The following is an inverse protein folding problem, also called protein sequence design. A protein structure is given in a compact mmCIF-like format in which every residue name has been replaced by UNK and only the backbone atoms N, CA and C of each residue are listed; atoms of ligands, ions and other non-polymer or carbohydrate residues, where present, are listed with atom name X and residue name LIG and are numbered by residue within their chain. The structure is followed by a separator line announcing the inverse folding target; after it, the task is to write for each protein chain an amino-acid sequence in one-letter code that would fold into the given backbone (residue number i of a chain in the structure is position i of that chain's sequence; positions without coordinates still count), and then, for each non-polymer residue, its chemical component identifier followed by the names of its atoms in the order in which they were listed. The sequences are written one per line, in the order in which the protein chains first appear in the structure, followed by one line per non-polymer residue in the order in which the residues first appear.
data_IF_824208599012
#
_entry.id   IF_824208599012
#
_cell.length_a   1.000
_cell.length_b   1.000
_cell.length_c   1.000
_cell.angle_alpha   90.00
_cell.angle_beta   90.00
_cell.angle_gamma   90.00
#
_symmetry.space_group_name_H-M   'P 1'
#
loop_
_entity.id
_entity.type
_entity.pdbx_description
1 polymer ?
#
# COMPACT_ATOMS: atom_id res chain seq x y z
N UNK A 1 7.47 33.06 -6.76
CA UNK A 1 6.50 33.08 -5.50
C UNK A 1 6.23 31.39 -5.36
N UNK A 2 5.97 30.92 -4.67
CA UNK A 2 5.76 29.40 -4.25
C UNK A 2 4.10 28.94 -4.22
N UNK A 3 3.60 28.34 -4.84
CA UNK A 3 2.30 28.03 -4.60
C UNK A 3 2.67 26.32 -4.03
N UNK A 4 3.55 26.52 -2.89
CA UNK A 4 3.36 24.95 -2.81
C UNK A 4 2.54 24.54 -1.43
N UNK A 5 1.49 23.59 -1.55
CA UNK A 5 0.72 23.04 -0.50
C UNK A 5 1.46 21.87 -0.05
N UNK A 6 1.00 21.64 1.35
CA UNK A 6 1.33 20.27 1.60
C UNK A 6 0.96 19.14 0.71
N UNK A 7 1.81 17.65 0.27
CA UNK A 7 0.88 17.53 -0.67
C UNK A 7 -0.04 16.07 0.62
N UNK A 8 -1.27 15.55 -0.02
CA UNK A 8 -1.93 14.92 0.55
C UNK A 8 -1.73 13.67 0.98
N UNK A 9 -2.81 12.90 1.55
CA UNK A 9 -2.83 11.23 1.26
C UNK A 9 -2.96 10.61 -0.12
N UNK A 10 -3.39 11.50 -0.64
CA UNK A 10 -3.89 10.80 -2.06
C UNK A 10 -2.58 10.93 -2.82
N UNK A 11 -2.05 12.39 -3.00
CA UNK A 11 -0.54 13.09 -3.67
C UNK A 11 0.59 12.30 -3.45
N UNK A 12 0.58 11.80 -1.73
CA UNK A 12 1.63 10.54 -1.63
C UNK A 12 1.44 9.34 -2.28
N UNK A 13 -0.30 8.90 -2.06
CA UNK A 13 -0.81 7.65 -2.69
C UNK A 13 -0.19 7.57 -4.41
N UNK A 14 -0.70 8.36 -4.89
CA UNK A 14 -0.01 8.78 -6.71
C UNK A 14 1.50 8.43 -7.12
N UNK A 15 2.02 9.45 -5.94
CA UNK A 15 3.63 9.34 -6.44
C UNK A 15 4.02 7.91 -6.19
N UNK A 16 3.41 7.36 -4.78
CA UNK A 16 4.06 5.96 -5.02
C UNK A 16 3.22 5.00 -5.97
N UNK A 17 2.32 5.17 -6.39
CA UNK A 17 2.19 4.72 -7.59
C UNK A 17 2.89 4.50 -8.71
N UNK A 18 3.67 6.44 -8.83
CA UNK A 18 4.91 6.15 -9.65
C UNK A 18 5.77 5.94 -9.98
N UNK A 19 6.24 5.71 -8.58
CA UNK A 19 7.65 4.83 -8.39
C UNK A 19 7.35 3.35 -9.08
N UNK A 20 6.77 2.90 -8.20
CA UNK A 20 5.68 1.63 -8.38
C UNK A 20 5.94 1.04 -10.31
N UNK A 21 5.52 1.70 -10.79
CA UNK A 21 5.45 2.20 -12.35
C UNK A 21 7.01 1.79 -13.05
N UNK A 22 7.43 2.47 -12.39
CA UNK A 22 8.64 2.70 -12.35
C UNK A 22 10.19 2.04 -11.86
N UNK A 23 9.84 0.54 -11.30
CA UNK A 23 10.27 -0.22 -10.43
C UNK A 23 11.19 0.14 -9.29
N UNK A 24 10.68 1.35 -8.77
CA UNK A 24 11.71 2.51 -7.87
C UNK A 24 10.92 1.88 -6.38
N UNK A 25 10.68 0.52 -6.09
CA UNK A 25 9.95 -0.06 -5.34
C UNK A 25 10.22 0.48 -3.76
N UNK A 26 11.61 0.85 -3.22
CA UNK A 26 11.94 1.48 -1.95
C UNK A 26 11.37 2.69 -1.88
N UNK A 27 11.27 3.66 -2.97
CA UNK A 27 10.51 4.94 -3.12
C UNK A 27 9.29 4.51 -3.13
N UNK A 28 8.50 3.76 -3.59
CA UNK A 28 7.49 3.87 -3.77
C UNK A 28 6.75 3.20 -2.13
N UNK A 29 7.20 2.79 -1.30
CA UNK A 29 7.25 2.22 0.12
C UNK A 29 6.93 2.82 0.76
N UNK A 30 7.84 3.73 0.59
CA UNK A 30 8.36 5.39 1.59
C UNK A 30 7.02 6.51 1.19
N UNK A 31 6.82 6.53 -0.07
CA UNK A 31 5.32 7.23 -0.29
C UNK A 31 4.12 6.94 0.01
N UNK A 32 3.82 5.30 0.19
CA UNK A 32 2.77 4.88 0.27
C UNK A 32 2.79 4.91 2.38
N UNK A 33 3.94 4.59 2.92
CA UNK A 33 4.51 4.65 4.13
C UNK A 33 3.22 6.49 4.51
N UNK A 34 4.08 7.24 3.88
CA UNK A 34 3.61 9.00 4.20
C UNK A 34 2.09 9.27 4.05
N UNK A 35 1.50 8.19 2.96
CA UNK A 35 -0.09 8.20 2.59
C UNK A 35 -0.34 7.65 3.88
N UNK A 36 -0.59 6.54 4.29
CA UNK A 36 -0.77 5.81 6.10
C UNK A 36 -0.48 6.77 7.02
N UNK A 37 0.54 7.78 6.78
CA UNK A 37 0.66 8.86 8.20
C UNK A 37 -0.22 10.02 8.22
N UNK A 38 -0.23 10.32 6.93
CA UNK A 38 -1.59 11.27 6.96
C UNK A 38 -2.67 11.13 6.74
N UNK A 39 -3.29 9.52 7.16
CA UNK A 39 -4.57 8.34 7.25
C UNK A 39 -4.44 7.12 7.62
N UNK A 40 -4.71 6.91 9.17
CA UNK A 40 -4.17 5.45 8.91
C UNK A 40 -5.39 4.44 8.64
N UNK A 41 -6.29 5.62 8.16
CA UNK A 41 -7.75 4.28 7.48
C UNK A 41 -7.64 4.70 5.58
N UNK A 42 -6.66 5.15 5.51
CA UNK A 42 -6.63 5.51 4.12
C UNK A 42 -6.59 3.80 3.08
N UNK A 43 -7.75 3.11 2.73
CA UNK A 43 -7.80 1.63 2.64
C UNK A 43 -6.69 1.32 1.29
N UNK A 44 -7.05 2.24 0.20
CA UNK A 44 -6.10 2.51 -1.09
C UNK A 44 -4.92 2.33 -0.51
N UNK A 45 -3.98 3.18 -0.01
CA UNK A 45 -2.93 2.79 0.37
C UNK A 45 -2.61 1.74 1.24
N UNK A 46 -2.92 1.14 1.97
CA UNK A 46 -2.93 -0.03 2.83
C UNK A 46 -2.70 -1.31 1.51
N UNK A 47 -3.56 -1.15 1.13
CA UNK A 47 -3.98 -2.28 -0.13
C UNK A 47 -3.04 -2.16 -1.11
N UNK A 48 -2.45 -0.93 -1.79
CA UNK A 48 -1.69 -1.07 -2.58
C UNK A 48 -0.10 -1.60 -2.36
N UNK A 49 0.40 -0.79 -0.96
CA UNK A 49 1.47 -1.82 0.28
C UNK A 49 1.29 -2.66 -0.44
N UNK A 50 0.32 -3.76 0.10
CA UNK A 50 0.46 -4.78 0.69
C UNK A 50 0.99 -5.33 -0.76
N UNK A 51 0.08 -5.08 -1.90
CA UNK A 51 0.71 -5.44 -3.46
C UNK A 51 1.69 -5.71 -3.56
N UNK A 52 3.00 -4.43 -3.09
CA UNK A 52 4.39 -3.76 -3.96
C UNK A 52 4.64 -4.58 -2.85
N UNK A 53 4.37 -5.19 -1.31
CA UNK A 53 5.15 -5.93 -0.24
C UNK A 53 5.34 -7.56 -1.02
N UNK A 54 4.18 -7.76 -1.55
CA UNK A 54 4.03 -9.42 -2.43
C UNK A 54 5.29 -9.29 -3.36
N UNK A 55 5.04 -8.65 -4.16
CA UNK A 55 5.99 -8.58 -5.10
C UNK A 55 7.57 -8.26 -4.89
N UNK A 56 7.81 -7.47 -3.78
CA UNK A 56 9.15 -7.91 -2.75
C UNK A 56 9.82 -8.87 -2.29
N UNK A 57 8.32 -10.25 -2.09
CA UNK A 57 8.46 -11.22 -1.64
C UNK A 57 8.11 -11.19 0.08
N UNK A 58 8.09 -9.77 0.09
CA UNK A 58 7.93 -9.40 1.69
C UNK A 58 6.80 -10.10 2.40
N UNK A 59 6.40 -11.60 2.43
CA UNK A 59 4.73 -11.99 2.73
C UNK A 59 4.46 -11.96 4.19
N UNK A 60 5.12 -11.76 4.79
CA UNK A 60 4.59 -11.44 6.80
C UNK A 60 4.38 -9.64 6.56
N UNK A 61 5.01 -8.92 6.02
CA UNK A 61 4.19 -7.17 5.57
C UNK A 61 3.48 -7.16 5.14
N UNK A 62 3.49 -7.99 4.05
CA UNK A 62 2.34 -7.91 3.00
C UNK A 62 0.66 -8.41 3.39
N UNK A 63 1.27 -9.62 4.44
CA UNK A 63 -0.35 -9.98 5.28
C UNK A 63 -1.07 -8.65 6.06
N UNK A 64 -0.06 -8.61 6.88
CA UNK A 64 -0.34 -7.49 7.86
C UNK A 64 -0.56 -6.23 7.25
N UNK A 65 -0.46 -5.66 6.13
CA UNK A 65 -1.08 -4.77 5.32
C UNK A 65 -2.24 -4.97 4.87
N UNK A 66 -2.37 -6.16 4.36
CA UNK A 66 -3.64 -6.69 3.35
C UNK A 66 -4.39 -6.85 4.50
N UNK A 67 -4.43 -7.13 5.60
CA UNK A 67 -5.67 -7.68 6.98
C UNK A 67 -5.84 -6.39 7.11
N UNK A 68 -4.91 -4.82 7.48
CA UNK A 68 -5.31 -3.86 7.42
C UNK A 68 -6.50 -3.11 6.38
N UNK A 69 -6.42 -3.58 5.28
CA UNK A 69 -6.69 -2.81 3.90
C UNK A 69 -8.04 -3.49 3.69
N UNK A 70 -8.13 -5.06 4.72
CA UNK A 70 -9.71 -5.71 4.31
C UNK A 70 -10.10 -5.12 5.63
N UNK A 71 -9.54 -4.53 6.82
CA UNK A 71 -10.36 -4.43 7.88
C UNK A 71 -11.28 -2.78 7.64
N UNK A 72 -10.51 -2.66 6.96
CA UNK A 72 -11.04 -1.03 6.48
C UNK A 72 -12.13 -0.84 5.40
N UNK A 73 -11.81 -1.91 4.48
CA UNK A 73 -12.68 -2.09 3.24
C UNK A 73 -13.22 -3.38 3.33
N UNK A 74 -13.92 -3.78 3.71
CA UNK A 74 -14.69 -5.09 3.72
C UNK A 74 -14.88 -5.51 2.57
N UNK A 75 -15.86 -4.54 1.62
CA UNK A 75 -16.36 -4.89 0.49
C UNK A 75 -14.97 -5.52 -0.38
N UNK A 76 -13.56 -5.56 -0.08
CA UNK A 76 -13.00 -5.74 -0.80
C UNK A 76 -12.37 -7.44 -0.47
N UNK A 77 -13.14 -8.02 0.95
CA UNK A 77 -12.55 -8.80 1.23
C UNK A 77 -12.20 -10.40 0.43
N UNK A 78 -13.16 -10.63 -0.56
CA UNK A 78 -12.50 -11.76 -1.34
C UNK A 78 -11.45 -11.41 -1.95
N UNK A 79 -11.28 -10.49 -2.72
CA UNK A 79 -10.16 -10.26 -3.34
C UNK A 79 -8.54 -10.12 -2.83
N UNK A 80 -8.87 -9.50 -1.30
CA UNK A 80 -7.91 -9.46 -0.74
C UNK A 80 -7.30 -11.07 0.60
N UNK A 81 -8.53 -11.72 0.94
CA UNK A 81 -8.09 -12.95 1.53
C UNK A 81 -7.36 -14.05 0.26
N UNK A 82 -7.39 -13.80 -1.01
CA UNK A 82 -7.03 -14.78 -1.66
C UNK A 82 -5.04 -14.29 -2.05
N UNK A 83 -4.93 -13.25 -1.75
CA UNK A 83 -3.61 -12.43 -2.01
C UNK A 83 -3.37 -12.70 0.17
N UNK A 84 -3.89 -12.89 0.16
CA UNK A 84 -3.47 -13.31 1.61
C UNK A 84 -2.91 -14.56 1.87
N UNK A 85 -3.77 -15.69 1.33
CA UNK A 85 -3.75 -17.38 1.12
C UNK A 85 -2.52 -17.42 0.33
N UNK A 86 -2.47 -16.75 -0.80
CA UNK A 86 -1.13 -17.06 -1.39
C UNK A 86 0.30 -16.51 -0.36
N UNK A 87 0.39 -15.44 0.20
CA UNK A 87 1.66 -14.93 0.47
C UNK A 87 1.76 -15.78 1.63
N UNK A 88 0.84 -16.52 2.46
CA UNK A 88 1.05 -17.42 3.38
C UNK A 88 1.37 -18.67 3.00
N UNK A 89 1.59 -19.33 2.02
CA UNK A 89 1.70 -20.61 1.22
C UNK A 89 3.34 -20.20 0.77
N UNK A 90 3.41 -19.25 0.76
CA UNK A 90 5.23 -18.60 0.37
C UNK A 90 6.05 -18.24 1.40
N UNK A 91 5.65 -18.21 2.49
CA UNK A 91 5.98 -18.19 3.98
C UNK A 91 6.84 -19.18 4.64
#
# INVERSE_FOLDING_TARGET
MSNRTPMTRYGYYRKARSHEVNGEYKEALQAYDKAIELSHNYAHAWFYKSRLLYRMEKYDECIGCAEKARQLEPTWSNHISKMIEDAKKRL
#
